data_IF_479386640278
#
_entry.id   IF_479386640278
#
_cell.length_a   1.000
_cell.length_b   1.000
_cell.length_c   1.000
_cell.angle_alpha   90.00
_cell.angle_beta   90.00
_cell.angle_gamma   90.00
#
_symmetry.space_group_name_H-M   'P 1'
#
loop_
_entity.id
_entity.type
_entity.pdbx_description
1 polymer ?
#
# COMPACT_ATOMS: atom_id res chain seq x y z
N UNK A 1 23.25 1.29 -2.99
CA UNK A 1 23.47 0.30 -3.58
C UNK A 1 22.64 -0.22 -4.54
N UNK A 2 22.90 -0.52 -6.05
CA UNK A 2 21.80 -1.02 -7.06
C UNK A 2 21.53 -2.21 -7.17
N UNK A 3 20.62 -3.34 -6.73
CA UNK A 3 20.50 -4.57 -6.75
C UNK A 3 21.05 -5.72 -8.01
N UNK A 4 20.79 -4.70 -9.39
CA UNK A 4 21.78 -5.37 -10.88
C UNK A 4 23.04 -4.88 -10.83
N UNK A 5 23.87 -4.46 -9.83
CA UNK A 5 25.10 -4.76 -10.20
C UNK A 5 26.02 -5.78 -10.09
N UNK A 6 26.74 -5.96 -10.92
CA UNK A 6 27.35 -7.38 -11.38
C UNK A 6 26.76 -8.44 -11.81
N UNK A 7 25.00 -8.40 -11.84
CA UNK A 7 24.31 -9.68 -12.30
C UNK A 7 24.48 -9.49 -14.19
N UNK A 8 25.09 -11.34 -14.53
CA UNK A 8 24.55 -11.08 -15.64
C UNK A 8 23.18 -11.02 -16.47
N UNK A 9 23.72 -10.75 -18.01
CA UNK A 9 22.87 -11.16 -18.96
C UNK A 9 21.61 -9.25 -19.16
N UNK A 10 21.11 -9.62 -20.15
CA UNK A 10 20.19 -8.74 -21.03
C UNK A 10 19.15 -7.98 -20.28
N UNK A 11 18.27 -8.41 -19.06
CA UNK A 11 17.50 -8.28 -18.78
C UNK A 11 17.75 -7.63 -17.41
N UNK A 12 19.35 -7.69 -17.30
CA UNK A 12 19.90 -7.08 -15.38
C UNK A 12 20.59 -5.79 -16.03
N UNK A 13 20.86 -5.98 -17.31
CA UNK A 13 21.81 -4.63 -17.63
C UNK A 13 20.33 -3.83 -17.96
N UNK A 14 19.25 -4.13 -18.95
CA UNK A 14 18.34 -2.98 -18.95
C UNK A 14 17.76 -2.57 -17.36
N UNK A 15 17.48 -3.38 -16.67
CA UNK A 15 16.94 -2.81 -15.26
C UNK A 15 17.92 -2.49 -14.47
N UNK A 16 19.30 -2.41 -14.70
CA UNK A 16 20.32 -1.30 -14.18
C UNK A 16 20.34 0.02 -14.25
N UNK A 17 20.13 0.31 -15.88
CA UNK A 17 19.53 1.27 -16.45
C UNK A 17 18.98 1.80 -15.55
N UNK A 18 17.33 1.48 -15.93
CA UNK A 18 16.30 1.85 -15.19
C UNK A 18 16.41 2.44 -13.99
N UNK A 19 16.94 1.30 -13.39
CA UNK A 19 17.16 1.71 -11.54
C UNK A 19 18.05 3.31 -11.13
N UNK A 20 19.21 3.52 -12.22
CA UNK A 20 19.44 4.55 -12.17
C UNK A 20 18.84 6.02 -12.46
N UNK A 21 17.75 5.89 -13.04
CA UNK A 21 16.77 7.03 -13.41
C UNK A 21 15.68 6.89 -12.55
N UNK A 22 15.14 6.09 -12.29
CA UNK A 22 13.75 5.81 -11.24
C UNK A 22 13.93 5.89 -9.54
N UNK A 23 15.07 5.32 -9.23
CA UNK A 23 15.62 4.95 -8.09
C UNK A 23 15.50 4.01 -7.26
N UNK A 24 15.84 4.20 -5.84
CA UNK A 24 15.22 2.81 -5.02
C UNK A 24 13.38 2.79 -4.74
N UNK A 25 12.46 1.94 -5.62
CA UNK A 25 11.22 2.16 -4.61
C UNK A 25 11.04 3.09 -3.43
N UNK A 26 9.91 3.39 -3.63
CA UNK A 26 9.26 4.38 -2.19
C UNK A 26 9.09 3.38 -1.25
N UNK A 27 8.33 2.00 -1.54
CA UNK A 27 7.70 1.20 -0.54
C UNK A 27 8.70 -0.14 -0.45
N UNK A 28 9.44 -0.36 0.63
CA UNK A 28 9.97 -2.05 1.26
C UNK A 28 11.53 -1.67 0.87
N UNK A 29 11.81 -0.67 0.77
CA UNK A 29 13.36 -0.35 0.74
C UNK A 29 14.00 -0.54 1.96
N UNK A 30 13.87 -0.97 2.76
CA UNK A 30 14.27 -1.14 4.14
C UNK A 30 14.88 0.13 5.08
N UNK A 31 14.34 1.04 4.71
CA UNK A 31 14.47 2.37 5.49
C UNK A 31 13.44 1.93 6.98
N UNK A 32 13.75 2.31 8.01
CA UNK A 32 12.59 2.26 9.01
C UNK A 32 11.48 3.15 8.73
N UNK A 33 10.28 2.63 8.24
CA UNK A 33 9.01 2.83 7.93
C UNK A 33 8.06 3.23 9.73
N UNK A 34 8.40 4.25 9.90
CA UNK A 34 7.56 4.09 11.35
C UNK A 34 6.24 2.87 11.40
N UNK A 35 5.83 2.38 12.01
CA UNK A 35 4.52 1.27 12.27
C UNK A 35 3.25 2.71 11.56
N UNK A 36 2.67 2.17 11.03
CA UNK A 36 1.50 2.32 10.49
C UNK A 36 0.45 2.85 11.97
N UNK A 37 -0.01 4.43 12.18
CA UNK A 37 -0.74 4.41 13.15
C UNK A 37 -2.21 5.04 12.40
N UNK A 38 -2.85 4.61 12.63
CA UNK A 38 -4.30 4.41 12.68
C UNK A 38 -4.41 6.01 12.95
N UNK A 39 -5.16 6.91 12.15
CA UNK A 39 -6.24 8.13 12.92
C UNK A 39 -7.12 7.35 14.17
N UNK A 40 -7.39 7.97 15.03
CA UNK A 40 -7.91 7.95 16.49
C UNK A 40 -9.54 7.69 15.79
N UNK A 41 -9.97 8.22 14.52
CA UNK A 41 -11.36 8.27 14.92
C UNK A 41 -11.20 8.47 12.62
N UNK A 42 -11.00 7.42 12.11
CA UNK A 42 -10.96 7.22 10.62
C UNK A 42 -12.65 7.37 10.04
N UNK A 43 -13.13 8.79 9.36
CA UNK A 43 -14.40 8.83 9.01
C UNK A 43 -14.34 8.32 7.56
N UNK A 44 -15.65 7.85 7.34
CA UNK A 44 -15.88 7.28 5.91
C UNK A 44 -15.59 8.31 4.76
N UNK A 45 -14.89 7.58 4.07
CA UNK A 45 -14.69 8.39 2.21
C UNK A 45 -15.91 8.81 2.25
N UNK A 46 -17.07 7.76 2.04
CA UNK A 46 -18.31 8.06 1.39
C UNK A 46 -19.53 8.88 1.56
N UNK A 47 -19.93 8.57 3.05
CA UNK A 47 -20.62 9.11 3.89
C UNK A 47 -20.21 9.88 4.83
N UNK A 48 -18.77 10.30 5.53
CA UNK A 48 -18.26 11.42 6.16
C UNK A 48 -18.58 11.22 7.52
N UNK A 49 -19.35 9.86 7.77
CA UNK A 49 -19.74 9.36 9.13
C UNK A 49 -18.27 8.63 9.83
N UNK A 50 -17.95 8.25 10.94
CA UNK A 50 -17.14 7.28 12.12
C UNK A 50 -17.30 6.16 11.53
N UNK A 51 -16.07 5.71 11.36
CA UNK A 51 -16.27 4.10 10.44
C UNK A 51 -16.66 3.33 11.85
N UNK A 52 -16.69 3.66 13.09
CA UNK A 52 -17.42 2.89 14.23
C UNK A 52 -18.81 2.70 13.93
N UNK A 53 -19.40 3.65 13.49
CA UNK A 53 -21.24 3.19 13.39
C UNK A 53 -21.29 2.22 12.01
N UNK A 54 -20.20 1.94 11.13
CA UNK A 54 -20.58 0.85 10.08
C UNK A 54 -20.82 -0.29 10.39
N UNK A 55 -21.48 -0.95 9.78
CA UNK A 55 -21.67 -2.51 9.70
C UNK A 55 -20.81 -3.48 8.88
N UNK A 56 -19.97 -4.65 9.22
CA UNK A 56 -19.10 -5.56 8.30
C UNK A 56 -20.09 -6.34 8.42
N UNK A 57 -20.38 -6.85 7.01
CA UNK A 57 -21.15 -8.30 6.93
C UNK A 57 -20.20 -8.69 5.98
N UNK A 58 -19.87 -10.05 6.51
CA UNK A 58 -18.82 -10.95 6.44
C UNK A 58 -19.66 -12.21 6.08
N UNK A 59 -20.69 -12.68 5.76
CA UNK A 59 -22.05 -13.83 5.32
C UNK A 59 -21.78 -13.54 3.83
N UNK A 60 -21.40 -13.06 3.21
CA UNK A 60 -21.52 -13.40 2.00
C UNK A 60 -19.74 -13.89 1.24
N UNK A 61 -20.43 -13.88 -0.03
CA UNK A 61 -18.55 -14.12 -0.64
C UNK A 61 -17.68 -13.32 -0.33
N UNK A 62 -18.36 -11.83 -0.60
CA UNK A 62 -16.96 -11.13 -0.14
C UNK A 62 -17.62 -10.30 1.07
N UNK A 63 -16.15 -9.20 1.94
CA UNK A 63 -17.00 -8.87 3.16
C UNK A 63 -17.65 -7.60 2.27
N UNK A 64 -18.75 -7.38 2.76
CA UNK A 64 -19.33 -5.58 2.40
C UNK A 64 -19.10 -4.85 3.89
N UNK A 65 -19.21 -3.71 3.65
CA UNK A 65 -19.32 -2.30 4.69
C UNK A 65 -20.50 -1.60 4.21
N UNK A 66 -21.46 -1.77 5.29
CA UNK A 66 -22.85 -1.04 5.10
C UNK A 66 -22.75 0.15 5.85
N UNK A 67 -22.81 1.56 5.07
CA UNK A 67 -23.13 2.77 5.98
C UNK A 67 -24.00 2.95 6.78
N UNK A 68 -24.22 3.80 7.92
CA UNK A 68 -25.56 3.86 8.68
C UNK A 68 -26.12 4.10 8.56
N UNK A 69 -26.64 4.65 7.28
CA UNK A 69 -27.58 5.91 6.52
C UNK A 69 -28.28 5.24 5.14
N UNK A 70 -27.74 4.42 4.90
CA UNK A 70 -27.87 3.59 3.67
C UNK A 70 -28.35 1.97 3.22
#
# INVERSE_FOLDING_TARGET
>A
MNPFDGKPGFINNLNRIVYTFTGPAQVGIGRKEDPYVPPADPHCPLCGMSMALHTIDRSGERTQLHCPEH
#
